data_IF_197658400729
#
_entry.id   IF_197658400729
#
_cell.length_a   1.000
_cell.length_b   1.000
_cell.length_c   1.000
_cell.angle_alpha   90.00
_cell.angle_beta   90.00
_cell.angle_gamma   90.00
#
_symmetry.space_group_name_H-M   'P 1'
#
loop_
_entity.id
_entity.type
_entity.pdbx_description
1 polymer ?
#
# COMPACT_ATOMS: atom_id res chain seq x y z
N UNK A 1 -25.60 26.16 -7.92
CA UNK A 1 -25.60 25.02 -7.23
C UNK A 1 -27.10 25.72 -6.33
N UNK A 2 -28.29 25.33 -5.94
CA UNK A 2 -28.78 25.84 -4.85
C UNK A 2 -28.38 25.08 -3.49
N UNK A 3 -28.19 25.64 -2.61
CA UNK A 3 -27.21 25.20 -1.28
C UNK A 3 -28.51 24.25 -0.32
N UNK A 4 -29.76 23.31 -1.07
CA UNK A 4 -30.15 22.44 -0.41
C UNK A 4 -29.30 21.10 -0.64
N UNK A 5 -29.45 20.82 1.38
CA UNK A 5 -28.93 19.90 1.50
C UNK A 5 -29.82 18.83 1.02
N UNK A 6 -29.56 18.01 -0.25
CA UNK A 6 -30.21 16.13 -0.07
C UNK A 6 -29.43 15.68 0.70
N UNK A 7 -30.67 14.69 1.34
CA UNK A 7 -30.04 14.06 2.61
C UNK A 7 -29.66 12.77 1.53
N UNK A 8 -28.13 12.02 1.46
CA UNK A 8 -28.19 10.74 1.58
C UNK A 8 -28.56 10.19 2.12
N UNK A 9 -29.41 9.38 1.56
CA UNK A 9 -29.65 7.86 2.56
C UNK A 9 -28.45 6.71 2.61
N UNK A 10 -28.50 6.77 3.45
CA UNK A 10 -27.44 5.34 4.07
C UNK A 10 -27.96 3.85 4.23
N UNK A 11 -28.63 3.29 3.76
CA UNK A 11 -29.53 1.81 4.14
C UNK A 11 -30.95 2.82 4.26
N UNK A 12 -31.01 2.66 5.62
CA UNK A 12 -32.26 3.06 6.53
C UNK A 12 -32.30 4.78 7.11
N UNK A 13 -30.69 5.37 7.19
CA UNK A 13 -30.27 6.00 7.74
C UNK A 13 -29.83 7.19 7.00
N UNK A 14 -30.54 8.77 7.21
CA UNK A 14 -30.49 9.97 6.75
C UNK A 14 -29.33 10.34 7.13
N UNK A 15 -28.41 10.42 5.77
CA UNK A 15 -26.64 10.92 6.49
C UNK A 15 -26.84 12.16 5.71
N UNK A 16 -26.71 13.43 6.23
CA UNK A 16 -27.01 14.86 5.38
C UNK A 16 -25.48 15.41 5.04
N UNK A 17 -25.46 15.10 3.81
CA UNK A 17 -24.33 16.03 3.07
C UNK A 17 -23.60 17.27 3.73
N UNK A 18 -22.47 17.19 4.04
CA UNK A 18 -22.12 18.38 4.89
C UNK A 18 -21.15 18.61 3.63
N UNK A 19 -20.83 20.45 4.04
CA UNK A 19 -20.02 20.75 3.09
C UNK A 19 -18.60 21.12 3.50
N UNK A 20 -17.55 20.31 2.22
CA UNK A 20 -16.69 19.98 2.84
C UNK A 20 -16.25 18.56 3.74
N UNK A 21 -17.42 17.88 3.30
CA UNK A 21 -16.99 16.81 3.81
C UNK A 21 -17.33 15.21 2.05
N UNK A 22 -16.82 14.37 2.18
CA UNK A 22 -16.81 13.24 1.19
C UNK A 22 -18.31 13.12 0.59
N UNK A 23 -17.84 13.47 -0.45
CA UNK A 23 -19.35 12.59 -2.00
C UNK A 23 -19.39 11.79 -2.32
N UNK A 24 -20.16 10.93 -1.53
CA UNK A 24 -20.17 9.07 -2.32
C UNK A 24 -21.07 9.50 -3.77
N UNK A 25 -21.04 8.97 -4.50
CA UNK A 25 -21.63 8.99 -6.06
C UNK A 25 -22.60 7.93 -5.58
N UNK A 26 -23.96 8.65 -6.33
CA UNK A 26 -25.16 7.72 -6.40
C UNK A 26 -25.18 7.14 -7.69
N UNK A 27 -24.68 5.97 -8.04
CA UNK A 27 -24.70 5.57 -9.27
C UNK A 27 -25.93 5.32 -10.31
N UNK A 28 -26.93 5.20 -9.72
CA UNK A 28 -28.73 4.74 -10.19
C UNK A 28 -29.03 5.93 -10.08
N UNK A 29 -28.78 6.75 -9.43
CA UNK A 29 -30.25 7.94 -9.00
C UNK A 29 -30.92 7.84 -8.60
N UNK A 30 -31.20 7.37 -7.61
CA UNK A 30 -32.28 6.54 -7.08
C UNK A 30 -32.42 7.90 -5.58
N UNK A 31 -31.46 8.62 -5.18
CA UNK A 31 -31.31 9.26 -4.31
C UNK A 31 -31.07 8.94 -2.78
N UNK A 32 -30.64 7.30 -2.77
CA UNK A 32 -29.94 6.45 -1.97
C UNK A 32 -28.59 6.00 -2.18
N UNK A 33 -27.93 5.76 -1.23
CA UNK A 33 -26.99 5.08 -1.35
C UNK A 33 -26.99 4.17 -0.55
N UNK A 34 -27.20 2.88 -1.48
CA UNK A 34 -26.86 1.64 -0.90
C UNK A 34 -25.68 0.77 -1.54
N UNK A 35 -26.09 -0.52 -1.57
CA UNK A 35 -25.17 -1.90 -2.47
C UNK A 35 -25.72 -1.81 -3.61
N UNK A 36 -26.75 -1.20 -4.30
CA UNK A 36 -27.01 -1.11 -6.01
C UNK A 36 -25.69 0.15 -6.35
N UNK A 37 -25.43 1.03 -5.57
CA UNK A 37 -24.25 1.91 -6.41
C UNK A 37 -22.57 1.26 -6.19
N UNK A 38 -22.78 -0.07 -5.60
CA UNK A 38 -21.48 -0.62 -5.97
C UNK A 38 -21.01 -1.00 -6.97
N UNK A 39 -19.87 -0.69 -7.93
CA UNK A 39 -19.31 -1.12 -9.10
C UNK A 39 -17.82 -2.10 -8.88
N UNK A 40 -17.67 -2.97 -10.35
CA UNK A 40 -16.64 -3.42 -10.18
C UNK A 40 -15.37 -2.51 -10.21
N UNK A 41 -14.37 -2.54 -9.17
CA UNK A 41 -13.78 -1.68 -9.39
C UNK A 41 -11.84 -2.10 -9.16
N UNK A 42 -12.07 -3.88 -9.85
CA UNK A 42 -11.18 -4.35 -10.57
C UNK A 42 -10.58 -5.88 -9.25
N UNK A 43 -9.46 -6.06 -10.09
CA UNK A 43 -9.46 -7.54 -9.38
C UNK A 43 -8.32 -7.22 -8.01
N UNK A 44 -7.99 -8.52 -7.02
CA UNK A 44 -6.94 -8.28 -6.19
C UNK A 44 -5.83 -9.13 -6.56
N UNK A 45 -5.85 -9.86 -7.81
CA UNK A 45 -4.93 -10.93 -8.08
C UNK A 45 -4.12 -10.04 -9.13
N UNK A 46 -3.21 -9.75 -8.80
CA UNK A 46 -1.89 -9.09 -10.12
C UNK A 46 -2.67 -9.78 -11.13
N UNK A 47 -2.38 -8.66 -12.90
CA UNK A 47 -2.50 -9.36 -14.23
C UNK A 47 -1.31 -10.07 -14.16
N UNK A 48 0.40 -10.13 -13.72
CA UNK A 48 1.51 -11.13 -13.88
C UNK A 48 2.17 -10.98 -12.19
N UNK A 49 3.13 -11.88 -12.26
CA UNK A 49 3.76 -11.82 -10.88
C UNK A 49 4.48 -13.00 -11.29
N UNK A 50 5.71 -12.86 -10.73
CA UNK A 50 6.41 -13.69 -10.87
C UNK A 50 8.36 -13.66 -9.91
N UNK A 51 8.95 -14.53 -10.13
CA UNK A 51 10.82 -14.42 -9.87
C UNK A 51 11.65 -14.08 -11.56
N UNK A 52 12.81 -13.52 -11.13
CA UNK A 52 13.80 -13.37 -12.07
C UNK A 52 15.23 -14.05 -11.45
N UNK A 53 15.53 -14.82 -11.44
CA UNK A 53 16.74 -15.21 -10.84
C UNK A 53 17.95 -15.32 -11.98
N UNK A 54 19.16 -14.62 -11.35
CA UNK A 54 20.39 -15.22 -12.04
C UNK A 54 21.41 -15.80 -11.53
N UNK A 55 22.43 -17.03 -11.66
CA UNK A 55 23.37 -17.33 -11.45
C UNK A 55 24.64 -17.15 -12.03
N UNK A 56 25.83 -16.21 -11.84
CA UNK A 56 27.18 -16.02 -12.82
C UNK A 56 28.06 -16.56 -11.76
N UNK A 57 28.58 -16.84 -12.45
CA UNK A 57 30.29 -17.60 -11.91
C UNK A 57 31.23 -17.21 -12.89
N UNK A 58 32.58 -16.46 -12.07
CA UNK A 58 33.78 -16.08 -13.09
C UNK A 58 34.72 -16.12 -12.24
N UNK A 59 35.75 -16.99 -12.83
CA UNK A 59 37.20 -17.09 -12.21
C UNK A 59 37.11 -16.90 -10.32
N UNK A 60 36.20 -17.87 -10.04
CA UNK A 60 35.97 -18.78 -8.67
C UNK A 60 35.12 -17.21 -8.22
N UNK A 61 34.79 -16.34 -8.72
CA UNK A 61 33.38 -15.27 -8.03
C UNK A 61 31.85 -16.41 -8.18
N UNK A 62 31.37 -16.22 -7.61
CA UNK A 62 29.87 -16.44 -7.96
C UNK A 62 28.66 -15.19 -8.02
N UNK A 63 27.92 -14.89 -8.32
CA UNK A 63 26.90 -13.83 -8.08
C UNK A 63 25.92 -14.45 -8.24
N UNK A 64 24.57 -14.32 -7.28
CA UNK A 64 23.75 -15.06 -7.49
C UNK A 64 22.02 -13.76 -7.06
N UNK A 65 21.33 -13.90 -7.95
CA UNK A 65 20.45 -12.85 -7.73
C UNK A 65 19.11 -12.99 -8.29
N UNK A 66 18.00 -13.00 -7.26
CA UNK A 66 16.58 -13.21 -6.96
C UNK A 66 15.65 -11.94 -6.82
N UNK A 67 15.28 -11.31 -7.74
CA UNK A 67 14.39 -10.57 -8.36
C UNK A 67 12.47 -11.30 -8.23
N UNK A 68 11.69 -10.74 -7.35
CA UNK A 68 10.20 -10.73 -7.39
C UNK A 68 9.74 -9.36 -7.99
N UNK A 69 8.40 -10.17 -8.91
CA UNK A 69 7.71 -8.49 -9.41
C UNK A 69 6.30 -9.16 -9.43
N UNK A 70 5.09 -7.79 -9.18
CA UNK A 70 4.12 -8.05 -9.54
C UNK A 70 3.63 -6.86 -10.38
N UNK A 71 2.41 -7.48 -10.88
CA UNK A 71 2.09 -6.19 -12.09
C UNK A 71 0.18 -5.73 -11.47
N UNK A 72 0.20 -4.38 -11.49
CA UNK A 72 -1.37 -4.37 -11.91
C UNK A 72 -2.06 -5.06 -11.07
N UNK A 73 -2.27 -5.64 -9.60
CA UNK A 73 -3.04 -5.76 -8.42
C UNK A 73 -3.51 -4.59 -7.95
N UNK A 74 -4.73 -4.88 -7.74
CA UNK A 74 -5.69 -3.40 -6.94
C UNK A 74 -5.48 -4.43 -5.69
N UNK A 75 -5.43 -2.89 -4.68
CA UNK A 75 -4.84 -2.97 -3.12
C UNK A 75 -5.80 -1.86 -2.16
N UNK A 76 -7.06 -2.40 -1.74
CA UNK A 76 -7.60 -1.40 -0.64
C UNK A 76 -6.46 -1.01 0.36
N UNK A 77 -6.00 0.07 -0.20
CA UNK A 77 -5.22 0.71 1.39
C UNK A 77 -5.99 1.28 2.60
N UNK A 78 -6.26 1.33 3.96
CA UNK A 78 -6.89 1.23 4.74
C UNK A 78 -5.57 2.07 5.53
N UNK A 79 -4.50 2.18 5.41
CA UNK A 79 -3.46 3.04 6.08
C UNK A 79 -3.62 4.46 5.68
N UNK A 80 -3.66 4.52 4.38
CA UNK A 80 -3.64 6.04 3.92
C UNK A 80 -5.10 6.85 4.72
N UNK A 81 -6.35 6.17 4.96
CA UNK A 81 -7.35 7.03 5.63
C UNK A 81 -7.12 6.88 6.91
N UNK A 82 -6.54 5.77 7.65
CA UNK A 82 -6.29 5.94 8.88
C UNK A 82 -5.22 6.23 9.29
N UNK A 83 -4.37 7.15 8.98
CA UNK A 83 -3.52 8.16 8.37
C UNK A 83 -3.92 9.49 8.69
N UNK A 84 -4.77 9.74 8.43
CA UNK A 84 -5.53 11.23 8.15
C UNK A 84 -6.57 10.97 9.27
N UNK A 85 -7.09 10.23 9.94
CA UNK A 85 -8.03 10.10 10.70
C UNK A 85 -7.88 10.50 12.17
N UNK A 86 -7.91 11.61 12.80
CA UNK A 86 -7.88 12.07 13.74
C UNK A 86 -8.39 11.72 14.77
N UNK A 87 -7.63 10.57 16.03
CA UNK A 87 -8.45 10.16 16.92
C UNK A 87 -8.53 10.77 18.66
N UNK A 88 -9.29 11.85 18.35
CA UNK A 88 -9.44 12.93 19.74
C UNK A 88 -8.30 12.23 20.87
N UNK A 89 -8.47 11.09 21.17
CA UNK A 89 -8.37 10.73 22.85
C UNK A 89 -7.20 10.03 22.19
N UNK A 90 -6.08 9.79 21.18
CA UNK A 90 -4.74 9.07 21.44
C UNK A 90 -3.92 9.99 20.83
N UNK A 91 -4.35 11.29 20.57
CA UNK A 91 -3.14 12.46 20.22
C UNK A 91 -1.81 11.54 19.03
N UNK A 92 -2.21 10.54 18.40
CA UNK A 92 -1.50 10.02 17.06
C UNK A 92 -1.55 10.51 16.38
N UNK A 93 -1.03 11.21 15.38
CA UNK A 93 -0.40 11.48 13.96
C UNK A 93 0.46 10.82 13.28
N UNK A 94 -0.16 9.99 12.43
CA UNK A 94 0.65 8.67 11.49
C UNK A 94 1.26 9.62 10.50
N UNK A 95 0.66 10.67 9.58
CA UNK A 95 1.62 11.08 8.87
C UNK A 95 1.56 12.93 8.56
N UNK A 96 2.27 13.23 8.00
CA UNK A 96 2.15 15.11 8.21
C UNK A 96 1.60 15.52 7.30
N UNK A 97 0.54 15.46 8.20
CA UNK A 97 -0.52 16.49 7.62
C UNK A 97 0.01 17.78 6.88
N UNK A 98 0.97 18.84 7.16
CA UNK A 98 1.18 19.36 6.20
C UNK A 98 1.71 19.60 4.95
N UNK A 99 1.97 18.05 4.29
CA UNK A 99 1.94 17.60 3.01
C UNK A 99 0.36 17.31 2.00
N UNK A 100 -0.17 17.73 3.22
CA UNK A 100 -1.37 16.93 2.43
C UNK A 100 -2.82 17.91 1.96
N UNK A 101 -3.20 18.33 1.22
CA UNK A 101 -4.43 19.27 0.81
C UNK A 101 -5.78 18.75 1.82
N UNK A 102 -6.28 19.32 2.27
CA UNK A 102 -7.52 19.52 3.08
C UNK A 102 -8.33 20.12 2.67
N UNK A 103 -9.70 20.03 2.83
CA UNK A 103 -10.64 21.07 1.98
C UNK A 103 -10.83 22.23 3.12
N UNK A 104 -10.71 23.35 2.89
CA UNK A 104 -11.02 24.64 3.64
C UNK A 104 -11.91 25.60 3.12
N UNK A 105 -12.44 25.62 2.14
CA UNK A 105 -13.58 26.66 1.42
C UNK A 105 -13.83 25.89 0.24
N UNK A 106 -15.41 27.01 -0.02
CA UNK A 106 -15.95 26.60 -1.24
C UNK A 106 -15.07 27.05 -2.63
N UNK A 107 -14.98 25.53 -3.33
CA UNK A 107 -14.44 25.83 -4.39
C UNK A 107 -13.43 24.69 -4.69
N UNK A 108 -12.69 24.86 -3.53
CA UNK A 108 -11.33 23.75 -3.33
C UNK A 108 -11.39 22.64 -3.48
N UNK A 109 -10.52 22.14 -4.74
CA UNK A 109 -10.74 20.66 -5.07
C UNK A 109 -9.48 20.03 -4.15
N UNK A 110 -9.71 19.09 -3.55
CA UNK A 110 -8.47 18.41 -2.43
C UNK A 110 -8.75 17.36 -2.52
N UNK A 111 -8.19 15.86 -2.22
CA UNK A 111 -8.26 14.74 -1.96
C UNK A 111 -9.18 14.28 -0.71
N UNK A 112 -8.80 15.33 0.22
CA UNK A 112 -9.28 14.96 1.97
C UNK A 112 -10.15 15.71 2.12
N UNK A 113 -11.54 15.63 2.68
CA UNK A 113 -12.27 15.95 3.51
C UNK A 113 -11.44 17.25 4.27
N UNK A 114 -12.45 18.20 4.76
CA UNK A 114 -11.93 18.78 5.84
C UNK A 114 -11.63 18.25 7.56
N UNK A 115 -11.01 19.10 8.18
CA UNK A 115 -10.58 18.39 9.44
C UNK A 115 -11.47 18.10 10.50
N UNK A 116 -12.16 19.51 10.03
CA UNK A 116 -13.86 19.35 11.08
C UNK A 116 -14.34 17.57 11.02
N UNK A 117 -14.74 17.31 9.92
CA UNK A 117 -15.19 15.80 9.72
C UNK A 117 -14.60 14.95 10.27
N UNK A 118 -13.42 15.26 10.28
CA UNK A 118 -12.74 13.50 10.69
C UNK A 118 -12.89 13.30 12.03
N UNK A 119 -13.53 14.07 13.01
CA UNK A 119 -13.76 14.03 14.39
C UNK A 119 -14.97 13.31 14.86
N UNK A 120 -16.02 13.64 14.12
CA UNK A 120 -17.37 13.21 14.33
C UNK A 120 -17.91 11.73 13.78
N UNK A 121 -17.16 10.98 13.82
CA UNK A 121 -17.22 9.98 13.04
C UNK A 121 -18.09 9.28 11.79
N UNK A 122 -17.97 10.63 11.06
CA UNK A 122 -18.84 10.83 9.86
C UNK A 122 -17.81 10.38 8.80
N UNK A 123 -16.88 10.00 9.11
CA UNK A 123 -15.41 10.16 8.04
C UNK A 123 -15.59 8.57 8.21
N UNK A 124 -15.41 7.86 9.32
CA UNK A 124 -15.14 6.27 9.78
C UNK A 124 -16.90 5.63 9.39
N UNK A 125 -17.58 6.13 9.17
CA UNK A 125 -19.05 5.15 8.59
C UNK A 125 -18.77 5.18 6.45
N UNK A 126 -17.80 5.58 5.92
CA UNK A 126 -17.44 5.30 4.33
C UNK A 126 -15.84 5.30 3.90
N UNK A 127 -15.05 4.63 5.19
CA UNK A 127 -13.77 4.16 5.37
C UNK A 127 -13.67 3.35 4.61
N UNK A 128 -14.58 2.15 4.45
CA UNK A 128 -13.75 0.30 4.51
C UNK A 128 -13.98 0.45 3.10
N UNK A 129 -15.38 0.81 2.12
CA UNK A 129 -15.58 0.38 0.87
C UNK A 129 -15.57 1.42 -0.35
N UNK A 130 -14.86 2.74 -0.14
CA UNK A 130 -14.54 3.46 -1.24
C UNK A 130 -13.83 3.33 -2.21
N UNK A 131 -13.99 3.68 -3.65
CA UNK A 131 -12.64 3.56 -4.37
C UNK A 131 -11.20 4.00 -4.46
N UNK A 132 -11.81 5.18 -3.64
CA UNK A 132 -10.73 6.56 -3.14
C UNK A 132 -9.17 5.56 -2.48
N UNK A 133 -9.84 4.53 -2.09
CA UNK A 133 -8.90 3.63 -1.35
C UNK A 133 -8.06 2.90 -2.02
N UNK A 134 -8.81 3.06 -3.07
CA UNK A 134 -8.11 1.38 -3.81
C UNK A 134 -7.12 2.00 -4.95
N UNK A 135 -5.87 1.42 -4.71
CA UNK A 135 -4.86 1.57 -5.69
C UNK A 135 -4.02 0.62 -6.60
N UNK A 136 -3.60 0.88 -7.60
CA UNK A 136 -3.32 -0.03 -8.15
C UNK A 136 -1.76 -0.12 -8.23
N UNK A 137 -1.19 -1.30 -8.10
CA UNK A 137 0.04 -1.80 -7.07
C UNK A 137 0.67 -2.04 -8.11
N UNK A 138 1.92 -2.02 -8.67
CA UNK A 138 2.95 -2.68 -9.06
C UNK A 138 4.56 -2.60 -8.48
N UNK A 139 5.31 -3.16 -8.19
CA UNK A 139 6.16 -3.80 -7.89
C UNK A 139 7.30 -4.55 -8.36
N UNK A 140 8.88 -4.52 -8.37
CA UNK A 140 9.90 -4.66 -7.74
C UNK A 140 10.75 -4.93 -6.99
N UNK A 141 11.31 -6.19 -6.61
CA UNK A 141 11.67 -6.32 -5.41
C UNK A 141 12.89 -6.94 -5.40
N UNK A 142 14.68 -6.86 -5.21
CA UNK A 142 15.56 -7.30 -4.90
C UNK A 142 15.67 -8.54 -3.78
N UNK A 143 14.64 -9.81 -3.86
CA UNK A 143 14.60 -10.52 -3.04
C UNK A 143 15.74 -11.02 -2.37
N UNK A 144 16.86 -11.38 -3.01
CA UNK A 144 18.03 -12.23 -2.63
C UNK A 144 19.27 -11.44 -3.59
N UNK A 145 20.32 -11.12 -2.75
CA UNK A 145 21.65 -10.90 -4.10
C UNK A 145 22.89 -11.57 -2.98
N UNK A 146 23.48 -12.49 -3.68
CA UNK A 146 24.51 -13.65 -2.56
C UNK A 146 25.91 -13.07 -3.56
N UNK A 147 26.79 -12.84 -3.14
CA UNK A 147 27.97 -12.52 -3.80
C UNK A 147 28.92 -13.49 -2.84
N UNK A 148 29.56 -14.61 -3.73
CA UNK A 148 30.60 -15.56 -2.91
C UNK A 148 31.99 -15.93 -3.50
N UNK A 149 32.50 -16.24 -3.32
CA UNK A 149 34.39 -16.55 -3.83
C UNK A 149 34.81 -17.53 -3.19
N UNK A 150 34.96 -18.27 -4.35
CA UNK A 150 35.90 -19.98 -4.05
C UNK A 150 37.31 -19.67 -3.97
N UNK A 151 37.81 -19.82 -2.43
CA UNK A 151 39.57 -19.29 -2.98
C UNK A 151 40.21 -20.40 -3.97
N UNK A 152 41.22 -19.99 -4.49
CA UNK A 152 42.16 -20.42 -5.51
C UNK A 152 43.22 -22.02 -4.51
N UNK A 153 43.53 -22.86 -4.91
CA UNK A 153 43.97 -23.99 -3.84
C UNK A 153 45.68 -23.60 -3.90
N UNK A 154 45.87 -22.31 -4.93
CA UNK A 154 47.70 -22.03 -4.31
C UNK A 154 47.33 -21.11 -2.93
N UNK A 155 46.63 -20.58 -2.53
CA UNK A 155 46.20 -19.79 -0.88
C UNK A 155 46.14 -21.17 0.09
N UNK A 156 45.11 -22.12 -0.56
CA UNK A 156 44.72 -22.96 1.01
C UNK A 156 45.96 -24.00 0.94
N UNK A 157 47.41 -24.16 0.13
CA UNK A 157 47.78 -25.30 -0.20
C UNK A 157 48.85 -25.01 1.27
N UNK A 158 48.74 -23.88 2.26
CA UNK A 158 49.72 -23.88 3.19
C UNK A 158 48.57 -23.69 4.24
N UNK A 159 47.43 -24.60 4.63
CA UNK A 159 46.46 -24.60 5.28
C UNK A 159 46.05 -25.64 5.58
N UNK A 160 45.11 -26.70 6.29
CA UNK A 160 44.85 -28.00 6.56
C UNK A 160 43.49 -27.58 5.91
N UNK A 161 42.89 -27.02 5.21
CA UNK A 161 41.59 -26.90 4.33
C UNK A 161 42.26 -27.20 2.91
N UNK A 162 41.36 -28.55 2.31
CA UNK A 162 40.92 -28.75 0.87
C UNK A 162 40.48 -27.55 -0.29
N UNK A 163 39.41 -26.70 0.58
CA UNK A 163 38.45 -26.38 -0.32
C UNK A 163 37.75 -24.87 0.79
N UNK A 164 37.84 -23.76 0.38
CA UNK A 164 37.14 -22.89 1.66
C UNK A 164 36.04 -21.78 0.02
N UNK A 165 35.20 -21.50 0.75
CA UNK A 165 34.14 -20.59 -0.10
C UNK A 165 33.38 -19.61 0.88
N UNK A 166 33.83 -18.23 0.47
CA UNK A 166 32.89 -17.40 1.56
C UNK A 166 32.47 -16.36 0.68
N UNK A 167 31.12 -15.88 1.62
CA UNK A 167 30.09 -15.51 0.59
C UNK A 167 29.63 -14.22 1.57
N UNK A 168 29.35 -13.39 1.30
CA UNK A 168 27.87 -12.56 1.49
C UNK A 168 26.67 -12.50 0.84
N UNK A 169 25.58 -12.45 1.73
CA UNK A 169 24.43 -12.43 1.58
C UNK A 169 23.64 -11.03 1.50
N UNK A 170 22.67 -10.70 0.87
CA UNK A 170 21.50 -9.58 1.91
C UNK A 170 20.40 -9.95 0.85
N UNK A 171 19.58 -9.65 2.15
CA UNK A 171 18.24 -10.00 1.43
C UNK A 171 17.21 -9.11 1.73
N UNK A 172 16.30 -8.32 0.52
CA UNK A 172 15.32 -7.37 0.40
C UNK A 172 16.43 -6.11 0.55
N UNK A 173 17.09 -6.07 -0.29
CA UNK A 173 18.08 -4.59 -0.36
C UNK A 173 16.93 -3.71 -0.82
N UNK A 174 16.40 -3.74 -1.78
CA UNK A 174 15.55 -2.34 -2.39
C UNK A 174 14.21 -2.95 -3.33
N UNK A 175 13.12 -2.11 -2.78
CA UNK A 175 11.81 -2.50 -3.66
C UNK A 175 12.15 -0.74 -4.35
N UNK A 176 11.26 -0.96 -5.52
CA UNK A 176 10.41 -0.35 -6.48
C UNK A 176 9.01 -0.39 -6.65
N UNK A 177 8.86 0.35 -5.88
CA UNK A 177 7.01 0.36 -5.79
C UNK A 177 6.14 1.72 -6.01
N UNK A 178 4.86 1.17 -6.95
CA UNK A 178 4.19 2.83 -6.83
C UNK A 178 3.27 2.91 -5.98
N UNK A 179 3.37 2.43 -4.93
CA UNK A 179 2.62 1.73 -3.69
C UNK A 179 2.55 2.85 -2.40
N UNK A 180 1.60 3.22 -2.08
CA UNK A 180 1.61 4.78 -0.96
C UNK A 180 1.97 4.34 0.17
N UNK A 181 1.29 3.01 0.59
CA UNK A 181 1.66 1.93 2.02
C UNK A 181 2.83 1.74 2.12
N UNK A 182 3.13 1.12 3.19
CA UNK A 182 4.35 0.67 3.78
C UNK A 182 4.94 -0.39 3.04
N UNK A 183 4.66 -1.56 2.62
CA UNK A 183 4.99 -2.32 1.86
C UNK A 183 3.92 -3.57 0.87
N UNK A 184 4.25 -3.31 -0.26
CA UNK A 184 3.20 -3.85 -1.20
C UNK A 184 2.92 -5.68 -1.24
N UNK A 185 4.23 -6.49 -0.52
CA UNK A 185 4.36 -7.55 -0.09
C UNK A 185 3.31 -8.27 1.33
N UNK A 186 2.85 -7.24 2.22
CA UNK A 186 2.61 -7.27 3.37
C UNK A 186 1.35 -6.93 3.30
N UNK A 187 0.23 -7.18 2.06
CA UNK A 187 -1.02 -7.01 1.76
C UNK A 187 -1.84 -8.07 2.04
N UNK A 188 -2.65 -8.35 2.77
CA UNK A 188 -3.37 -9.75 2.71
C UNK A 188 -3.98 -10.36 1.42
N UNK A 189 -3.10 -11.33 1.20
CA UNK A 189 -3.61 -11.99 -0.31
C UNK A 189 -5.13 -12.50 -0.91
N UNK A 190 -6.04 -12.60 0.39
CA UNK A 190 -7.05 -13.06 0.12
C UNK A 190 -7.98 -11.79 0.35
N UNK A 191 -7.69 -10.84 0.77
CA UNK A 191 -8.98 -9.32 1.22
C UNK A 191 -8.24 -8.50 -0.12
N UNK A 192 -7.26 -8.62 -0.42
CA UNK A 192 -6.75 -7.57 -1.10
C UNK A 192 -6.56 -5.91 -0.04
N UNK A 193 -6.39 -6.40 1.23
CA UNK A 193 -6.56 -4.78 2.03
C UNK A 193 -5.45 -5.05 3.14
N UNK A 194 -4.98 -3.68 3.26
CA UNK A 194 -3.35 -3.22 3.77
C UNK A 194 -4.22 -2.06 4.78
N UNK A 195 -4.66 -3.23 5.93
CA UNK A 195 -5.03 -2.32 7.85
C UNK A 195 -3.76 -1.64 8.24
N UNK A 196 -2.73 -1.79 7.92
CA UNK A 196 -1.32 -1.31 8.35
C UNK A 196 -0.93 -2.58 9.56
N UNK A 197 -1.79 -3.60 9.61
CA UNK A 197 -1.22 -4.52 10.66
C UNK A 197 -0.13 -5.42 10.00
N UNK A 198 0.55 -4.53 9.14
CA UNK A 198 1.79 -5.29 9.12
C UNK A 198 2.79 -5.69 9.79
N UNK A 199 3.12 -6.74 10.61
CA UNK A 199 4.34 -6.96 11.42
C UNK A 199 5.45 -6.71 10.23
N UNK A 200 6.66 -5.61 10.64
CA UNK A 200 8.01 -5.26 9.52
C UNK A 200 8.19 -6.75 9.98
N UNK A 201 8.34 -6.77 9.03
CA UNK A 201 9.37 -7.92 8.46
C UNK A 201 10.99 -7.86 8.64
N UNK A 202 11.55 -7.68 9.87
CA UNK A 202 12.54 -7.09 10.34
C UNK A 202 13.74 -6.21 8.57
N UNK A 203 13.34 -4.89 9.00
CA UNK A 203 13.90 -3.69 8.45
C UNK A 203 14.87 -3.87 9.26
N UNK A 204 16.06 -4.57 9.46
CA UNK A 204 17.30 -4.48 10.04
C UNK A 204 18.45 -3.52 9.12
#
# INVERSE_FOLDING_TARGET
ETGEKQPLVFGNSLYPLRVGGRKIKDQNSDGVIDMQDMYYAGSTLPAAYGGISSHVEWKGLSLDVLFNYTLRRKVMNMVKNSAFLFNKNFGVIMNDYRKVSFWQAPGDETDYPSLEFADDGYVGQFDGNIDSNIETVSFLRLKQLVLGYKLPKSLLAKTFLKEAFVYMSAENLFLLSNYSGTDPETIDPYTGKDDGNTYPLNRK
#
